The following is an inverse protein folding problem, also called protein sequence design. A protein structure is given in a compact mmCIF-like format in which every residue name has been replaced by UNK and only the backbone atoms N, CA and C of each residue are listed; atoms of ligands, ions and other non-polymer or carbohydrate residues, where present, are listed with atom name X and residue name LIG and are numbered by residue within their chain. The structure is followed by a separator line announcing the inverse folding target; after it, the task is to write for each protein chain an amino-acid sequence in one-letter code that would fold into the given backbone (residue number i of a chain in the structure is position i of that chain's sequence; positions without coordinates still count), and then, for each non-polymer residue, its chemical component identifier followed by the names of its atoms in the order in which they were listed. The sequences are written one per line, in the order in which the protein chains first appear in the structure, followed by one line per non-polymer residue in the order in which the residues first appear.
data_IF_049552173146
#
_entry.id   IF_049552173146
#
_cell.length_a   1.000
_cell.length_b   1.000
_cell.length_c   1.000
_cell.angle_alpha   90.00
_cell.angle_beta   90.00
_cell.angle_gamma   90.00
#
_symmetry.space_group_name_H-M   'P 1'
#
loop_
_entity.id
_entity.type
_entity.pdbx_description
1 polymer ?
#
# COMPACT_ATOMS: atom_id res chain seq x y z
N UNK A 1 -2.31 17.68 -27.49
CA UNK A 1 -2.44 16.65 -26.90
C UNK A 1 -1.69 15.41 -27.53
N UNK A 2 -0.45 14.94 -26.73
CA UNK A 2 0.30 13.60 -27.44
C UNK A 2 -0.83 12.27 -26.35
N UNK A 3 -1.07 11.70 -27.19
CA UNK A 3 -1.23 10.07 -26.98
C UNK A 3 -0.48 9.35 -27.05
N UNK A 4 -0.33 8.66 -25.81
CA UNK A 4 1.14 7.60 -25.69
C UNK A 4 0.34 6.15 -26.24
N UNK A 5 0.87 5.39 -26.96
CA UNK A 5 0.31 4.27 -27.18
C UNK A 5 0.81 3.38 -25.45
N UNK A 6 0.03 2.14 -25.72
CA UNK A 6 0.17 1.13 -24.68
C UNK A 6 1.03 0.72 -24.23
N UNK A 7 2.77 0.20 -25.30
CA UNK A 7 3.91 0.38 -24.65
C UNK A 7 4.21 1.24 -23.88
N UNK A 8 4.34 2.52 -24.17
CA UNK A 8 4.77 3.88 -23.50
C UNK A 8 4.64 3.94 -22.44
N UNK A 9 2.69 3.76 -22.41
CA UNK A 9 2.17 4.08 -20.74
C UNK A 9 2.66 2.68 -19.82
N UNK A 10 2.68 1.61 -20.26
CA UNK A 10 3.33 0.31 -19.98
C UNK A 10 4.57 0.78 -19.05
N UNK A 11 5.69 1.12 -19.97
CA UNK A 11 6.86 1.79 -19.38
C UNK A 11 6.86 2.84 -18.96
N UNK A 12 5.78 3.76 -18.64
CA UNK A 12 5.60 4.90 -17.99
C UNK A 12 5.10 4.94 -16.46
N UNK A 13 4.14 3.63 -16.60
CA UNK A 13 4.15 3.47 -14.89
C UNK A 13 5.24 2.22 -14.30
N UNK A 14 5.86 1.78 -15.44
CA UNK A 14 7.05 1.03 -14.66
C UNK A 14 8.24 1.58 -13.81
N UNK A 15 7.71 2.68 -14.56
CA UNK A 15 9.45 3.81 -14.26
C UNK A 15 8.77 4.54 -12.83
N UNK A 16 7.04 5.37 -12.87
CA UNK A 16 6.94 5.47 -11.58
C UNK A 16 6.71 4.51 -10.51
N UNK A 17 6.10 3.73 -10.28
CA UNK A 17 6.11 2.82 -9.95
C UNK A 17 7.64 2.43 -9.23
N UNK A 18 8.58 2.40 -10.05
CA UNK A 18 9.96 1.73 -9.67
C UNK A 18 10.34 3.09 -8.00
N UNK A 19 9.77 4.74 -9.30
CA UNK A 19 10.51 5.78 -8.40
C UNK A 19 9.55 6.04 -6.70
N UNK A 20 8.31 5.68 -7.27
CA UNK A 20 7.44 5.52 -5.73
C UNK A 20 7.76 4.42 -5.16
N UNK A 21 8.66 3.26 -5.34
CA UNK A 21 8.74 2.11 -4.26
C UNK A 21 10.05 2.35 -3.65
N UNK A 22 10.97 2.59 -3.89
CA UNK A 22 12.08 3.47 -3.53
C UNK A 22 12.00 4.38 -2.41
N UNK A 23 10.93 5.16 -2.79
CA UNK A 23 10.56 6.54 -2.27
C UNK A 23 9.79 5.65 -0.57
N UNK A 24 8.71 5.55 -0.95
CA UNK A 24 8.45 4.40 0.00
C UNK A 24 9.11 3.10 0.88
N UNK A 25 10.16 2.72 0.21
CA UNK A 25 11.11 2.23 1.08
C UNK A 25 11.63 2.45 2.13
N UNK A 26 12.47 3.87 2.02
CA UNK A 26 13.23 5.31 2.22
C UNK A 26 12.21 5.24 3.37
N UNK A 27 11.11 5.92 3.53
CA UNK A 27 10.03 6.73 4.36
C UNK A 27 9.40 5.49 5.41
N UNK A 28 9.44 4.60 5.00
CA UNK A 28 9.28 3.05 5.64
C UNK A 28 10.61 2.63 7.05
N UNK A 29 11.41 3.00 6.47
CA UNK A 29 12.84 2.48 6.85
C UNK A 29 13.46 3.74 8.21
N UNK A 30 12.84 5.09 7.77
CA UNK A 30 13.24 6.00 8.36
C UNK A 30 11.87 6.23 9.77
N UNK A 31 10.58 5.70 9.42
CA UNK A 31 10.05 5.88 10.12
C UNK A 31 9.75 5.40 11.79
N UNK A 32 9.27 6.11 12.53
CA UNK A 32 9.24 5.12 13.80
C UNK A 32 8.14 3.82 14.29
N UNK A 33 7.87 3.25 13.29
CA UNK A 33 7.06 2.48 13.01
C UNK A 33 7.86 1.50 13.85
N UNK A 34 7.39 0.32 15.21
CA UNK A 34 8.05 -0.73 15.45
C UNK A 34 8.59 -1.32 15.01
N UNK A 35 10.14 -2.15 15.30
CA UNK A 35 10.78 -3.10 14.42
C UNK A 35 10.66 -2.76 12.77
N UNK A 36 10.59 -1.75 11.97
CA UNK A 36 10.33 -1.42 10.54
C UNK A 36 11.73 -2.21 9.87
N UNK A 37 12.88 -2.14 10.68
CA UNK A 37 14.25 -2.60 10.03
C UNK A 37 13.43 -4.03 10.21
N UNK A 38 12.84 -4.97 10.57
CA UNK A 38 12.81 -6.36 11.22
C UNK A 38 12.22 -6.78 8.99
N UNK A 39 11.41 -5.88 8.50
CA UNK A 39 10.81 -5.96 7.16
C UNK A 39 12.15 -6.11 5.85
N UNK A 40 12.00 -7.72 5.87
CA UNK A 40 12.93 -7.80 5.24
C UNK A 40 13.39 -6.77 3.27
N UNK A 41 14.01 -6.19 2.91
CA UNK A 41 14.20 -5.27 2.35
C UNK A 41 13.60 -5.88 0.71
N UNK A 42 13.97 -7.30 0.37
CA UNK A 42 13.72 -7.65 -1.18
C UNK A 42 12.05 -7.86 -0.45
N UNK A 43 11.10 -8.43 0.41
CA UNK A 43 9.66 -8.65 0.67
C UNK A 43 9.05 -7.08 0.48
N UNK A 44 9.91 -5.94 0.95
CA UNK A 44 8.90 -4.91 1.26
C UNK A 44 8.89 -3.96 -0.14
N UNK A 45 9.58 -4.21 -1.14
CA UNK A 45 9.38 -3.90 -2.45
C UNK A 45 8.96 -4.82 -3.27
N UNK A 46 8.74 -5.58 -2.99
CA UNK A 46 7.39 -6.51 -3.55
C UNK A 46 6.25 -6.00 -3.50
N UNK A 47 6.17 -6.42 -1.79
CA UNK A 47 4.56 -6.09 -1.31
C UNK A 47 4.70 -4.38 -1.76
N UNK A 48 4.98 -3.43 -2.05
CA UNK A 48 4.86 -2.02 -2.55
C UNK A 48 4.29 -1.96 -3.90
N UNK A 49 5.09 -2.93 -4.59
CA UNK A 49 5.20 -3.09 -5.96
C UNK A 49 3.40 -3.13 -6.26
N UNK A 50 3.25 -4.56 -5.41
CA UNK A 50 1.55 -5.48 -5.58
C UNK A 50 0.82 -4.31 -5.19
N UNK A 51 0.85 -3.48 -4.44
CA UNK A 51 -0.01 -2.41 -3.54
C UNK A 51 0.05 -1.25 -4.95
N UNK A 52 0.97 -0.86 -5.70
CA UNK A 52 0.98 0.15 -6.73
C UNK A 52 0.08 -0.56 -7.82
N UNK A 53 0.38 -1.77 -8.12
CA UNK A 53 -0.37 -2.07 -9.65
C UNK A 53 -1.56 -2.57 -9.21
N UNK A 54 -1.87 -2.66 -7.58
CA UNK A 54 -3.24 -2.81 -7.41
C UNK A 54 -4.26 -1.91 -7.47
N UNK A 55 -3.49 -0.49 -7.08
CA UNK A 55 -4.28 1.10 -7.18
C UNK A 55 -4.52 1.20 -8.49
N UNK A 56 -3.22 0.57 -9.07
CA UNK A 56 -3.47 0.91 -10.62
C UNK A 56 -4.25 0.71 -11.59
N UNK A 57 -4.61 -0.54 -11.20
CA UNK A 57 -5.73 -1.45 -12.16
C UNK A 57 -6.87 -1.41 -11.34
N UNK A 58 -7.30 -0.51 -10.15
CA UNK A 58 -8.31 -0.21 -9.57
C UNK A 58 -8.52 1.89 -9.73
N UNK A 59 -7.99 2.30 -10.30
CA UNK A 59 -7.67 3.69 -10.91
C UNK A 59 -7.13 4.43 -9.75
N UNK A 60 -6.97 3.96 -8.95
CA UNK A 60 -6.40 4.83 -7.50
C UNK A 60 -5.23 5.28 -7.84
N UNK A 61 -5.11 6.30 -8.39
CA UNK A 61 -4.00 7.10 -8.87
C UNK A 61 -3.11 8.20 -8.53
N UNK A 62 -3.88 8.57 -7.52
CA UNK A 62 -4.07 9.30 -5.80
C UNK A 62 -2.33 8.77 -5.82
N UNK A 63 -1.22 9.31 -5.43
CA UNK A 63 -0.21 8.98 -4.75
C UNK A 63 -0.63 9.23 -3.37
N UNK A 64 -0.93 9.96 -2.54
CA UNK A 64 -1.16 9.92 -1.04
C UNK A 64 -1.97 8.87 -0.75
N UNK A 65 -3.03 8.48 -1.71
CA UNK A 65 -3.90 7.00 -0.68
C UNK A 65 -3.44 5.66 -1.75
N UNK A 66 -2.37 6.16 -2.90
CA UNK A 66 -1.28 4.33 -2.94
C UNK A 66 -0.47 4.61 -1.63
N UNK A 67 0.39 5.22 -1.37
CA UNK A 67 1.47 5.69 0.25
C UNK A 67 0.19 5.47 0.92
N UNK A 68 -0.68 5.60 1.82
CA UNK A 68 -1.17 5.46 2.31
C UNK A 68 -1.51 3.55 2.62
N UNK A 69 -2.23 3.14 1.59
CA UNK A 69 -2.42 2.02 1.49
C UNK A 69 -1.05 1.17 1.94
N UNK A 70 -0.28 1.44 0.74
CA UNK A 70 1.06 1.28 1.18
C UNK A 70 1.40 0.76 2.27
N UNK A 71 1.80 1.94 3.32
CA UNK A 71 1.85 1.94 4.76
C UNK A 71 1.11 0.48 5.49
N UNK A 72 -0.25 0.71 5.18
CA UNK A 72 -1.29 -0.06 5.99
C UNK A 72 -1.19 -1.30 5.35
N UNK A 73 -0.75 -1.79 4.46
CA UNK A 73 -0.41 -3.16 4.04
C UNK A 73 1.54 -3.64 4.67
N UNK A 74 2.20 -2.55 4.81
CA UNK A 74 3.11 -3.02 5.18
C UNK A 74 3.11 -3.45 6.89
N UNK A 75 2.05 -2.79 8.02
CA UNK A 75 2.10 -2.44 8.82
C UNK A 75 0.93 -4.19 9.20
N UNK A 76 0.09 -4.22 8.08
CA UNK A 76 -0.66 -5.93 8.48
C UNK A 76 0.54 -6.71 7.78
N UNK A 77 1.08 -6.81 7.50
CA UNK A 77 2.23 -8.11 6.82
C UNK A 77 2.97 -8.28 8.61
N UNK A 78 3.26 -7.08 9.11
CA UNK A 78 4.26 -6.62 10.36
C UNK A 78 3.30 -7.55 11.56
N UNK A 79 2.21 -7.32 11.15
CA UNK A 79 1.48 -7.88 12.39
C UNK A 79 0.87 -9.66 12.43
N UNK A 80 1.66 -10.20 11.43
CA UNK A 80 1.65 -11.55 10.32
C UNK A 80 -0.10 -11.37 10.13
N UNK A 81 -0.98 -10.33 9.55
CA UNK A 81 -2.02 -10.48 9.61
C UNK A 81 -1.97 -11.91 8.44
N UNK A 82 -2.98 -12.21 8.08
CA UNK A 82 -3.06 -13.75 6.98
C UNK A 82 -3.76 -12.54 6.01
N UNK A 83 -3.02 -13.50 4.90
CA UNK A 83 -3.04 -13.14 3.14
C UNK A 83 -4.95 -12.59 3.20
N UNK A 84 -5.73 -13.51 3.81
CA UNK A 84 -7.22 -13.39 3.52
C UNK A 84 -7.73 -11.99 4.30
N UNK A 85 -7.03 -11.33 5.47
CA UNK A 85 -7.27 -10.23 5.99
C UNK A 85 -6.35 -8.98 5.21
N UNK A 86 -5.21 -9.04 4.98
CA UNK A 86 -4.87 -8.42 3.81
C UNK A 86 -5.70 -8.11 2.64
N UNK A 87 -5.89 -8.82 2.06
CA UNK A 87 -6.90 -8.81 0.94
C UNK A 87 -8.04 -8.24 1.24
N UNK A 88 -8.88 -8.30 2.53
CA UNK A 88 -10.08 -7.65 2.94
C UNK A 88 -9.72 -6.35 2.97
N UNK A 89 -8.72 -5.93 3.87
CA UNK A 89 -8.31 -4.42 3.75
C UNK A 89 -7.79 -3.75 3.10
N UNK A 90 -7.68 -4.32 1.82
CA UNK A 90 -7.45 -3.98 0.54
C UNK A 90 -8.47 -3.64 -0.08
N UNK A 91 -9.42 -4.38 -0.46
CA UNK A 91 -10.83 -4.41 -0.86
C UNK A 91 -11.64 -3.03 -0.03
N UNK A 92 -11.66 -3.14 1.33
CA UNK A 92 -12.52 -2.31 2.01
C UNK A 92 -11.72 -0.56 1.56
N UNK A 93 -10.34 -0.56 1.71
CA UNK A 93 -9.43 0.59 1.18
C UNK A 93 -10.38 1.18 -0.24
N UNK A 94 -10.02 0.30 -1.24
CA UNK A 94 -10.62 0.64 -2.43
C UNK A 94 -12.18 0.90 -2.56
N UNK A 95 -12.85 0.07 -1.98
CA UNK A 95 -14.31 0.97 -1.97
C UNK A 95 -14.26 2.33 -1.55
N UNK A 96 -13.74 2.75 -0.44
CA UNK A 96 -13.65 3.94 -0.05
C UNK A 96 -12.98 5.01 -0.67
N UNK A 97 -11.99 4.71 -1.08
CA UNK A 97 -10.74 5.41 -2.10
C UNK A 97 -12.19 6.01 -3.38
N UNK A 98 -13.27 5.26 -3.72
CA UNK A 98 -13.47 5.07 -4.87
C UNK A 98 -14.84 6.15 -4.65
N UNK A 99 -15.15 6.20 -3.15
CA UNK A 99 -16.19 7.34 -2.73
C UNK A 99 -15.68 8.72 -2.05
N UNK A 100 -14.39 8.86 -2.21
CA UNK A 100 -13.32 10.16 -1.38
C UNK A 100 -13.84 9.70 -0.10
N UNK A 101 -13.91 8.57 0.22
CA UNK A 101 -13.77 8.42 1.87
C UNK A 101 -12.67 7.82 2.54
N UNK A 102 -11.42 8.44 1.80
CA UNK A 102 -9.92 7.50 2.12
C UNK A 102 -10.13 7.13 4.15
N UNK A 103 -10.14 8.67 4.60
CA UNK A 103 -10.11 8.92 5.98
C UNK A 103 -10.75 8.09 6.69
N UNK A 104 -11.59 7.87 6.04
CA UNK A 104 -12.85 6.93 7.16
C UNK A 104 -12.26 6.02 7.21
N UNK A 105 -11.84 5.20 5.66
CA UNK A 105 -11.29 3.81 5.51
C UNK A 105 -10.08 3.40 6.60
N UNK A 106 -9.34 4.45 6.55
CA UNK A 106 -8.33 4.52 7.30
C UNK A 106 -8.16 4.39 8.87
N UNK A 107 -9.30 5.08 9.42
CA UNK A 107 -9.49 5.16 11.31
C UNK A 107 -10.11 3.76 11.10
N UNK A 108 -10.78 3.04 9.97
CA UNK A 108 -11.35 1.52 10.97
C UNK A 108 -10.20 0.36 10.81
N UNK A 109 -9.23 0.58 9.33
CA UNK A 109 -8.55 -0.23 9.39
C UNK A 109 -7.34 -0.21 10.15
N UNK A 110 -6.85 0.69 10.64
CA UNK A 110 -6.69 0.92 12.06
C UNK A 110 -6.84 0.97 13.32
N UNK A 111 -7.87 0.95 13.64
CA UNK A 111 -8.71 0.01 14.61
C UNK A 111 -8.67 -1.77 14.09
N UNK A 112 -8.43 -1.77 13.53
CA UNK A 112 -8.60 -3.38 13.63
C UNK A 112 -7.30 -3.80 13.35
N UNK A 113 -6.31 -3.05 12.55
CA UNK A 113 -4.81 -3.64 13.02
C UNK A 113 -4.58 -3.66 14.34
N UNK A 114 -5.00 -2.54 15.35
CA UNK A 114 -4.59 -1.91 16.84
C UNK A 114 -5.22 -2.97 17.70
N UNK A 115 -6.28 -3.67 17.39
CA UNK A 115 -7.00 -5.36 17.66
C UNK A 115 -6.15 -5.96 17.64
N UNK A 116 -5.65 -6.40 16.43
CA UNK A 116 -4.64 -7.88 16.26
C UNK A 116 -3.51 -7.32 17.08
N UNK A 117 -2.54 -6.41 16.85
CA UNK A 117 -1.33 -6.17 17.73
C UNK A 117 -1.91 -6.19 19.39
N UNK A 118 -2.91 -5.91 19.80
CA UNK A 118 -3.45 -6.24 20.96
C UNK A 118 -3.87 -7.42 21.40
N UNK A 119 -4.41 -7.96 20.99
CA UNK A 119 -4.95 -9.53 20.74
C UNK A 119 -4.53 -10.84 19.94
N UNK A 120 -3.90 -10.28 19.12
CA UNK A 120 -3.22 -11.66 18.02
C UNK A 120 -1.84 -12.57 19.11
N UNK A 121 -2.15 -13.49 18.99
CA UNK A 121 -1.40 -14.27 19.59
C UNK A 121 -0.33 -15.32 18.96
#
# INVERSE_FOLDING_TARGET
MIEFTADQEKKAMRRDCRVWTKLMAETWYASDYPHATDYPAVALVADLRDVYFACYNDDVKNTDSISLLGFIVLRANMLNCSNADIQSIVDYFFGHARGENVEYAQAWIEIYLEEIERYGT
#
